data_IF_709804753728
#
_entry.id   IF_709804753728
#
_cell.length_a   1.000
_cell.length_b   1.000
_cell.length_c   1.000
_cell.angle_alpha   90.00
_cell.angle_beta   90.00
_cell.angle_gamma   90.00
#
_symmetry.space_group_name_H-M   'P 1'
#
loop_
_entity.id
_entity.type
_entity.pdbx_description
1 polymer ?
#
# COMPACT_ATOMS: atom_id res chain seq x y z
N UNK A 1 10.43 8.66 -7.98
CA UNK A 1 10.43 8.56 -6.06
C UNK A 1 10.25 6.97 -5.73
N UNK A 2 10.27 6.32 -5.02
CA UNK A 2 9.90 5.02 -4.76
C UNK A 2 9.46 5.15 -3.27
N UNK A 3 8.13 4.00 -3.19
CA UNK A 3 7.54 4.33 -1.74
C UNK A 3 7.66 3.28 -0.64
N UNK A 4 7.89 2.74 0.40
CA UNK A 4 8.04 1.68 1.30
C UNK A 4 6.92 2.10 2.68
N UNK A 5 6.49 1.21 3.35
CA UNK A 5 5.83 0.86 4.44
C UNK A 5 6.37 0.41 5.85
N UNK A 6 6.79 0.88 6.72
CA UNK A 6 7.38 0.46 7.77
C UNK A 6 5.99 0.19 8.68
N UNK A 7 5.99 -1.66 9.47
CA UNK A 7 5.04 -1.72 10.45
C UNK A 7 5.48 -1.73 11.90
N UNK A 8 5.00 -1.00 12.79
CA UNK A 8 5.39 -0.99 14.13
C UNK A 8 7.14 0.35 14.20
N UNK A 9 7.93 -0.33 13.85
CA UNK A 9 9.58 0.07 14.32
C UNK A 9 10.39 -0.31 12.71
N UNK A 10 11.21 0.86 12.23
CA UNK A 10 12.17 0.59 11.41
C UNK A 10 13.25 -0.22 12.28
N UNK A 11 13.81 -1.90 11.12
CA UNK A 11 13.84 -1.83 9.99
C UNK A 11 12.12 -2.56 9.58
N UNK A 12 11.50 -2.96 10.37
CA UNK A 12 10.39 -3.87 9.70
C UNK A 12 9.22 -3.01 8.39
N UNK A 13 10.00 -3.71 7.21
CA UNK A 13 8.78 -3.09 6.73
C UNK A 13 7.54 -4.41 6.01
N UNK A 14 6.13 -3.76 5.67
CA UNK A 14 5.23 -4.26 5.16
C UNK A 14 5.77 -5.36 3.90
N UNK A 15 5.16 -6.78 4.75
CA UNK A 15 5.48 -7.78 3.92
C UNK A 15 4.25 -7.64 2.69
N UNK A 16 5.02 -7.15 1.51
CA UNK A 16 3.88 -7.42 0.33
C UNK A 16 3.01 -8.48 -0.20
N UNK A 17 1.82 -8.88 -0.37
CA UNK A 17 1.26 -10.20 -0.55
C UNK A 17 -0.48 -9.72 -1.43
N UNK A 18 -0.68 -10.86 -1.37
CA UNK A 18 -2.13 -10.92 -2.33
C UNK A 18 -2.71 -10.12 -1.26
N UNK A 19 -3.11 -9.55 0.36
CA UNK A 19 -3.61 -9.19 0.90
C UNK A 19 -3.22 -7.68 1.17
N UNK A 20 -1.86 -6.91 1.06
CA UNK A 20 -0.91 -6.17 1.44
C UNK A 20 -0.02 -5.64 0.33
N UNK A 21 -0.71 -4.41 -0.22
CA UNK A 21 -0.27 -3.67 -1.56
C UNK A 21 0.15 -1.95 -1.53
N UNK A 22 1.74 -1.72 -1.75
CA UNK A 22 2.02 -0.30 -1.80
C UNK A 22 1.93 -0.04 -3.31
N UNK A 23 1.29 1.09 -3.25
CA UNK A 23 1.11 1.47 -4.75
C UNK A 23 2.28 2.11 -4.99
N UNK A 24 3.01 1.96 -5.94
CA UNK A 24 4.16 2.83 -6.49
C UNK A 24 3.97 3.99 -6.99
N UNK A 25 2.56 4.43 -7.68
CA UNK A 25 1.99 5.51 -7.89
C UNK A 25 1.66 6.70 -7.23
N UNK A 26 0.62 6.32 -5.91
CA UNK A 26 0.27 7.17 -4.92
C UNK A 26 0.78 6.90 -4.03
N UNK A 27 1.66 5.75 -3.53
CA UNK A 27 2.51 5.45 -2.22
C UNK A 27 1.38 5.00 -0.97
N UNK A 28 0.47 5.08 -1.21
CA UNK A 28 -0.92 4.82 -0.08
C UNK A 28 -0.53 2.91 -0.29
N UNK A 29 -0.59 2.54 1.37
CA UNK A 29 -0.61 1.16 1.80
C UNK A 29 -2.25 0.89 1.58
N UNK A 30 -2.51 -0.37 0.96
CA UNK A 30 -4.36 -1.07 0.83
C UNK A 30 -3.93 -2.70 1.52
N UNK A 31 -4.42 -2.61 2.28
CA UNK A 31 -5.07 -3.63 3.18
C UNK A 31 -5.94 -4.78 2.71
N UNK A 32 -5.87 -5.80 2.18
CA UNK A 32 -7.77 -6.19 1.15
C UNK A 32 -8.66 -6.57 2.27
N UNK A 33 -7.85 -7.54 3.75
CA UNK A 33 -9.19 -7.79 4.95
C UNK A 33 -7.70 -7.42 5.74
N UNK A 34 -8.42 -6.74 6.70
CA UNK A 34 -7.45 -6.58 8.06
C UNK A 34 -8.13 -7.78 8.97
N UNK A 35 -6.59 -8.00 9.73
CA UNK A 35 -6.59 -9.20 10.77
C UNK A 35 -5.89 -8.80 11.54
N UNK A 36 -6.10 -9.19 13.09
CA UNK A 36 -5.77 -8.61 14.03
C UNK A 36 -4.44 -8.66 14.11
N UNK A 37 -3.50 -8.99 13.17
CA UNK A 37 -1.68 -8.95 13.67
C UNK A 37 -1.80 -8.00 12.73
N UNK A 38 -2.88 -7.18 11.85
CA UNK A 38 -2.41 -5.56 11.12
C UNK A 38 -2.17 -4.45 12.70
N UNK A 39 -3.01 -4.97 13.96
CA UNK A 39 -2.72 -3.95 14.52
C UNK A 39 -0.84 -3.10 14.90
N UNK A 40 -0.89 -1.98 14.64
CA UNK A 40 0.14 -1.47 14.84
C UNK A 40 0.28 0.16 14.30
N UNK A 41 1.34 0.51 14.10
CA UNK A 41 1.29 1.96 13.94
C UNK A 41 2.31 1.69 12.49
N UNK A 42 1.89 2.40 11.48
CA UNK A 42 1.93 2.69 10.04
C UNK A 42 3.22 3.65 9.95
N UNK A 43 4.03 3.84 9.21
CA UNK A 43 4.87 4.58 8.94
C UNK A 43 5.30 4.76 7.19
N UNK A 44 4.66 5.65 6.76
CA UNK A 44 5.46 5.99 4.86
C UNK A 44 6.90 6.11 5.20
N UNK A 45 7.50 5.36 3.96
CA UNK A 45 8.63 5.80 3.48
C UNK A 45 9.11 6.27 2.61
N UNK A 46 9.66 7.45 2.31
CA UNK A 46 9.60 8.60 0.66
C UNK A 46 11.06 8.16 0.38
N UNK A 47 11.68 7.56 -0.69
CA UNK A 47 12.35 7.78 -1.25
C UNK A 47 12.83 7.96 -2.72
N UNK A 48 13.69 9.07 -2.63
CA UNK A 48 14.29 10.07 -4.15
C UNK A 48 14.81 8.75 -5.02
N UNK A 49 14.20 9.06 -6.16
CA UNK A 49 15.45 7.69 -7.05
C UNK A 49 16.30 8.25 -7.74
N UNK A 50 16.68 9.23 -7.71
CA UNK A 50 17.68 9.93 -8.46
C UNK A 50 18.79 10.23 -7.18
N UNK A 51 18.39 11.33 -6.02
CA UNK A 51 19.62 11.29 -5.01
C UNK A 51 19.77 10.02 -4.02
N UNK A 52 19.01 8.98 -3.81
CA UNK A 52 18.74 8.52 -3.11
C UNK A 52 18.62 8.41 -1.53
N UNK A 53 18.16 9.91 -1.20
CA UNK A 53 17.34 10.44 -0.05
C UNK A 53 16.22 9.73 0.23
N UNK A 54 16.07 9.97 1.36
CA UNK A 54 14.62 8.91 2.09
C UNK A 54 14.12 9.62 3.52
N UNK A 55 12.78 10.16 3.25
CA UNK A 55 12.01 11.11 4.32
C UNK A 55 11.03 10.29 4.86
N UNK A 56 10.99 10.00 6.32
CA UNK A 56 9.82 9.33 6.88
C UNK A 56 8.78 10.21 7.38
N UNK A 57 7.38 10.05 7.17
CA UNK A 57 6.03 10.56 7.56
C UNK A 57 5.80 10.72 9.50
N UNK A 58 4.94 10.92 9.68
CA UNK A 58 4.33 10.49 11.05
C UNK A 58 4.25 8.78 11.47
N UNK A 59 3.93 8.23 12.42
CA UNK A 59 3.60 7.24 12.35
C UNK A 59 2.00 7.11 12.71
N UNK A 60 0.95 6.61 11.80
CA UNK A 60 -0.41 6.35 12.15
C UNK A 60 -0.89 4.98 12.68
N UNK A 61 -2.06 5.24 13.69
CA UNK A 61 -1.59 3.87 14.26
C UNK A 61 -2.91 3.46 14.10
N UNK A 62 -2.79 1.62 13.59
CA UNK A 62 -4.33 0.92 13.10
C UNK A 62 -4.31 0.55 14.59
N UNK A 63 -6.43 0.87 14.62
CA UNK A 63 -7.02 -0.15 15.72
C UNK A 63 -8.12 -1.17 15.00
N UNK A 64 -8.59 -1.89 15.56
CA UNK A 64 -9.44 -2.93 15.40
C UNK A 64 -10.59 -1.90 15.82
N UNK A 65 -11.95 -1.82 15.49
CA UNK A 65 -13.48 -1.63 16.09
C UNK A 65 -13.93 -2.65 16.81
N UNK A 66 -14.64 -2.46 17.69
CA UNK A 66 -15.21 -3.34 18.80
C UNK A 66 -16.36 -3.29 18.45
N UNK A 67 -17.23 -2.80 17.32
CA UNK A 67 -18.91 -2.73 16.74
C UNK A 67 -18.57 -4.06 15.98
N UNK A 68 -17.98 -4.94 15.96
CA UNK A 68 -18.30 -6.05 15.35
C UNK A 68 -17.17 -6.41 14.16
N UNK A 69 -17.45 -8.18 13.20
CA UNK A 69 -16.51 -8.25 12.45
C UNK A 69 -17.30 -8.13 11.52
N UNK A 70 -16.29 -7.65 10.25
CA UNK A 70 -17.20 -7.05 8.77
C UNK A 70 -17.53 -8.65 8.31
N UNK A 71 -18.35 -8.94 7.41
CA UNK A 71 -18.97 -9.44 6.91
C UNK A 71 -18.12 -10.01 5.66
N UNK A 72 -18.32 -10.82 4.96
CA UNK A 72 -17.48 -11.53 3.39
C UNK A 72 -18.59 -9.99 2.52
N UNK A 73 -17.50 -9.35 1.57
CA UNK A 73 -18.22 -9.24 0.87
C UNK A 73 -17.58 -9.02 -0.64
N UNK A 74 -18.06 -8.59 -1.71
CA UNK A 74 -17.19 -8.98 -2.95
C UNK A 74 -16.17 -7.79 -3.25
N UNK A 75 -14.86 -8.59 -4.12
CA UNK A 75 -13.63 -7.48 -4.06
C UNK A 75 -14.38 -6.13 -5.31
N UNK A 76 -14.01 -4.94 -4.83
CA UNK A 76 -14.22 -3.98 -4.53
C UNK A 76 -13.08 -2.99 -5.32
N UNK A 77 -12.40 -2.87 -6.60
CA UNK A 77 -11.29 -2.26 -6.70
C UNK A 77 -11.09 -0.93 -6.38
N UNK A 78 -9.74 -0.36 -5.73
CA UNK A 78 -9.71 0.68 -5.44
C UNK A 78 -8.68 1.35 -5.85
N UNK A 79 -7.79 0.40 -6.04
CA UNK A 79 -6.57 0.69 -7.62
C UNK A 79 -6.79 0.46 -8.66
N UNK A 80 -6.40 1.40 -9.30
CA UNK A 80 -6.79 0.90 -10.83
C UNK A 80 -5.52 1.54 -11.65
N UNK A 81 -5.27 1.50 -12.92
CA UNK A 81 -4.73 2.21 -13.52
C UNK A 81 -5.34 2.85 -15.07
N UNK A 82 -4.85 4.22 -15.00
CA UNK A 82 -5.78 5.51 -16.21
C UNK A 82 -6.96 4.21 -17.12
N UNK A 83 -8.01 4.70 -17.91
CA UNK A 83 -8.04 4.32 -19.02
C UNK A 83 -7.30 4.51 -20.25
N UNK A 84 -6.72 5.24 -20.13
CA UNK A 84 -5.23 5.69 -21.50
C UNK A 84 -3.98 5.64 -20.39
N UNK A 85 -3.29 4.78 -21.38
CA UNK A 85 -1.57 4.99 -21.13
C UNK A 85 -0.77 5.01 -21.99
N UNK A 86 -0.14 6.36 -22.38
CA UNK A 86 1.09 6.59 -23.24
C UNK A 86 2.31 6.00 -23.39
N UNK A 87 2.62 5.24 -24.00
CA UNK A 87 3.91 4.31 -23.77
C UNK A 87 5.01 4.67 -24.68
N UNK A 88 6.10 4.90 -24.95
CA UNK A 88 7.02 5.02 -25.98
C UNK A 88 7.86 3.66 -26.04
N UNK A 89 8.15 3.25 -27.66
CA UNK A 89 8.61 1.60 -27.88
C UNK A 89 9.71 1.63 -27.28
N UNK A 90 9.98 0.73 -26.47
CA UNK A 90 10.76 0.43 -25.98
C UNK A 90 11.22 0.48 -24.09
N UNK A 91 10.00 1.64 -23.82
CA UNK A 91 9.87 1.86 -22.43
C UNK A 91 9.58 0.06 -21.70
N UNK A 92 9.50 0.44 -20.76
CA UNK A 92 9.14 -0.75 -19.61
C UNK A 92 7.62 0.27 -18.94
N UNK A 93 6.48 -0.28 -19.00
CA UNK A 93 5.50 -0.17 -18.32
C UNK A 93 4.81 -0.61 -17.21
N UNK A 94 4.45 -0.06 -15.95
CA UNK A 94 3.56 -0.73 -14.76
C UNK A 94 2.63 -0.53 -14.60
N UNK A 95 1.47 -1.33 -14.79
CA UNK A 95 0.31 -1.07 -14.21
C UNK A 95 -0.08 -1.94 -13.00
N UNK A 96 -1.05 -0.50 -12.21
CA UNK A 96 -1.51 -1.04 -10.71
C UNK A 96 -2.87 -1.38 -10.84
N UNK A 97 -3.35 -2.85 -10.20
CA UNK A 97 -4.81 -3.03 -9.77
C UNK A 97 -4.60 -4.06 -8.74
N UNK A 98 -5.64 -3.29 -8.10
CA UNK A 98 -5.82 -3.97 -6.07
C UNK A 98 -7.19 -3.62 -5.62
N UNK A 99 -7.71 -4.73 -5.11
CA UNK A 99 -9.19 -4.97 -4.55
C UNK A 99 -8.88 -5.42 -2.73
N UNK A 100 -9.77 -4.06 -2.00
CA UNK A 100 -10.61 -4.87 -0.94
C UNK A 100 -11.56 -5.65 -0.75
N UNK A 101 -11.92 -6.65 -0.31
CA UNK A 101 -12.83 -7.60 -0.06
C UNK A 101 -12.30 -9.15 -0.27
N UNK A 102 -13.10 -9.92 -0.31
CA UNK A 102 -12.81 -11.38 -0.05
C UNK A 102 -13.98 -12.07 -0.74
#
# INVERSE_FOLDING_TARGET
LSYAWIFNEYPSFVLQDSRRFVSQETGNLYIAKVESSDVGNYTCVVTNTVTNSRVLGPPTPLVLRNDGVMGEYEPKIEVQFPETVPSAKGTTVKLECFALGK
#
